data_IF_248788384637
#
_entry.id   IF_248788384637
#
_cell.length_a   1.000
_cell.length_b   1.000
_cell.length_c   1.000
_cell.angle_alpha   90.00
_cell.angle_beta   90.00
_cell.angle_gamma   90.00
#
_symmetry.space_group_name_H-M   'P 1'
#
loop_
_entity.id
_entity.type
_entity.pdbx_description
1 polymer ?
#
# COMPACT_ATOMS: atom_id res chain seq x y z
N UNK A 1 7.57 36.57 5.14
CA UNK A 1 7.75 34.85 5.37
C UNK A 1 6.37 34.31 5.65
N UNK A 2 5.37 34.08 4.32
CA UNK A 2 4.35 33.41 4.82
C UNK A 2 4.83 31.84 4.85
N UNK A 3 4.42 30.63 5.80
CA UNK A 3 4.77 29.70 5.44
C UNK A 3 3.13 29.42 4.89
N UNK A 4 3.70 29.16 3.40
CA UNK A 4 2.52 28.87 2.53
C UNK A 4 2.76 26.66 3.24
N UNK A 5 1.55 26.42 3.49
CA UNK A 5 1.24 24.83 4.02
C UNK A 5 0.78 24.35 2.52
N UNK A 6 2.04 23.45 2.08
CA UNK A 6 1.89 22.32 1.02
C UNK A 6 0.12 22.10 0.99
N UNK A 7 -0.62 22.57 0.68
CA UNK A 7 -2.20 21.87 0.13
C UNK A 7 -1.94 19.99 0.02
N UNK A 8 -1.94 19.29 0.53
CA UNK A 8 -2.13 18.19 0.29
C UNK A 8 -2.84 17.92 -0.87
N UNK A 9 -2.23 18.04 -2.50
CA UNK A 9 -3.81 17.77 -3.72
C UNK A 9 -3.62 16.30 -3.57
N UNK A 10 -5.12 15.91 -3.21
CA UNK A 10 -6.21 14.96 -3.43
C UNK A 10 -6.46 14.97 -4.66
N UNK A 11 -6.21 13.58 -5.06
CA UNK A 11 -7.12 12.99 -6.35
C UNK A 11 -7.84 11.97 -5.83
N UNK A 12 -9.29 11.54 -6.59
CA UNK A 12 -10.04 10.42 -6.61
C UNK A 12 -9.59 9.43 -7.26
N UNK A 13 -9.38 8.44 -6.87
CA UNK A 13 -8.68 7.29 -7.82
C UNK A 13 -9.94 6.27 -7.16
N UNK A 14 -10.40 5.33 -8.41
CA UNK A 14 -11.44 4.17 -8.61
C UNK A 14 -11.07 3.30 -9.31
N UNK A 15 -10.97 1.80 -8.48
CA UNK A 15 -10.34 0.66 -9.12
C UNK A 15 -11.09 -0.38 -8.73
N UNK A 16 -11.28 -1.54 -9.66
CA UNK A 16 -11.44 -2.31 -9.42
C UNK A 16 -11.11 -3.87 -8.45
N UNK A 17 -11.73 -4.03 -7.50
CA UNK A 17 -11.40 -5.56 -6.70
C UNK A 17 -11.94 -6.68 -6.79
N UNK A 18 -11.35 -7.51 -6.53
CA UNK A 18 -12.35 -8.90 -6.53
C UNK A 18 -13.00 -8.80 -5.39
N UNK A 19 -14.18 -9.43 -5.49
CA UNK A 19 -15.64 -9.54 -5.00
C UNK A 19 -15.60 -9.92 -3.57
N UNK A 20 -14.80 -10.98 -2.83
CA UNK A 20 -14.24 -11.51 -2.14
C UNK A 20 -13.82 -10.02 -0.87
N UNK A 21 -12.85 -9.87 -1.82
CA UNK A 21 -11.98 -8.67 -0.80
C UNK A 21 -12.97 -7.45 -0.39
N UNK A 22 -13.64 -7.10 -1.47
CA UNK A 22 -14.98 -6.02 -1.41
C UNK A 22 -15.36 -6.91 -0.01
N UNK A 23 -16.40 -7.38 -0.02
CA UNK A 23 -16.87 -8.23 1.01
C UNK A 23 -16.33 -8.02 2.43
N UNK A 24 -15.28 -8.80 2.36
CA UNK A 24 -14.43 -8.87 3.91
C UNK A 24 -14.59 -6.88 4.39
N UNK A 25 -13.80 -6.55 3.04
CA UNK A 25 -13.92 -5.02 3.93
C UNK A 25 -15.13 -4.34 4.36
N UNK A 26 -16.47 -4.95 3.32
CA UNK A 26 -17.69 -4.41 4.02
C UNK A 26 -18.01 -4.54 5.12
N UNK A 27 -18.00 -6.03 5.74
CA UNK A 27 -17.85 -6.64 6.33
C UNK A 27 -17.04 -6.02 7.98
N UNK A 28 -16.09 -5.86 7.71
CA UNK A 28 -15.18 -5.39 8.66
C UNK A 28 -15.16 -3.69 9.23
N UNK A 29 -15.71 -3.01 8.08
CA UNK A 29 -16.40 -1.91 8.63
C UNK A 29 -18.24 -1.80 8.98
N UNK A 30 -19.11 -2.72 9.06
CA UNK A 30 -20.06 -2.89 9.79
C UNK A 30 -19.39 -3.79 10.95
N UNK A 31 -18.57 -4.56 11.42
CA UNK A 31 -18.25 -5.09 12.69
C UNK A 31 -17.66 -3.23 13.51
N UNK A 32 -16.82 -2.98 12.90
CA UNK A 32 -16.50 -1.83 14.07
C UNK A 32 -17.65 -1.11 14.13
N UNK A 33 -18.52 -0.14 12.99
CA UNK A 33 -19.79 0.21 13.89
C UNK A 33 -20.54 -0.26 14.46
N UNK A 34 -20.75 -1.50 14.86
CA UNK A 34 -21.81 -2.45 16.11
C UNK A 34 -20.69 -1.95 17.27
N UNK A 35 -19.60 -1.82 17.16
CA UNK A 35 -18.36 -1.52 18.13
C UNK A 35 -18.27 -0.28 18.49
N UNK A 36 -18.98 0.32 17.72
CA UNK A 36 -18.84 1.91 18.19
C UNK A 36 -18.11 2.64 17.32
N UNK A 37 -17.31 2.23 16.72
CA UNK A 37 -15.84 2.92 15.86
C UNK A 37 -16.29 3.00 14.42
N UNK A 38 -15.30 3.90 14.05
CA UNK A 38 -15.75 4.23 12.58
C UNK A 38 -14.49 3.36 11.89
N UNK A 39 -14.18 2.48 11.21
CA UNK A 39 -12.80 2.23 10.53
C UNK A 39 -12.15 3.08 9.15
N UNK A 40 -11.07 3.75 9.84
CA UNK A 40 -10.50 4.34 8.69
C UNK A 40 -9.87 3.23 7.63
N UNK A 41 -9.96 3.39 6.46
CA UNK A 41 -9.70 2.86 5.83
C UNK A 41 -8.59 3.58 4.59
N UNK A 42 -8.74 4.89 4.73
CA UNK A 42 -7.98 5.83 3.69
C UNK A 42 -6.03 5.34 4.14
N UNK A 43 -6.32 6.09 5.63
CA UNK A 43 -4.45 5.86 5.51
C UNK A 43 -3.71 4.52 5.61
N UNK A 44 -4.21 3.11 6.25
CA UNK A 44 -4.00 2.31 5.71
C UNK A 44 -4.07 1.86 4.10
N UNK A 45 -4.94 2.13 3.62
CA UNK A 45 -4.69 2.12 2.00
C UNK A 45 -3.65 3.20 1.31
N UNK A 46 -3.83 4.15 1.43
CA UNK A 46 -2.56 5.30 1.02
C UNK A 46 -1.12 3.97 1.58
N UNK A 47 -0.44 4.08 2.73
CA UNK A 47 0.18 3.39 3.27
C UNK A 47 0.37 1.95 2.25
N UNK A 48 -0.39 1.06 1.86
CA UNK A 48 0.08 -0.07 1.57
C UNK A 48 -0.02 0.41 -0.34
N UNK A 49 -0.59 1.31 -0.71
CA UNK A 49 -0.26 1.79 -2.43
C UNK A 49 1.54 2.41 -2.03
N UNK A 50 1.56 2.74 -1.54
CA UNK A 50 3.05 3.86 -1.25
C UNK A 50 3.93 2.53 -1.50
N UNK A 51 3.83 1.48 -0.45
CA UNK A 51 4.66 0.15 -0.68
C UNK A 51 4.68 -0.45 -1.93
N UNK A 52 3.50 -0.57 -2.08
CA UNK A 52 3.35 -1.31 -3.56
C UNK A 52 4.00 -0.07 -4.97
N UNK A 53 4.01 0.82 -4.80
CA UNK A 53 4.42 1.85 -6.00
C UNK A 53 5.77 1.49 -5.88
N UNK A 54 6.74 2.06 -4.71
CA UNK A 54 7.72 1.21 -4.15
C UNK A 54 8.28 0.30 -5.27
N UNK A 55 7.81 -0.75 -4.57
CA UNK A 55 8.19 -2.24 -5.07
C UNK A 55 7.87 -2.25 -6.40
N UNK A 56 6.63 -1.74 -7.61
CA UNK A 56 6.83 -1.73 -8.53
C UNK A 56 7.88 -0.81 -9.49
N UNK A 57 7.92 0.37 -8.63
CA UNK A 57 9.08 1.48 -9.02
C UNK A 57 10.38 0.32 -9.39
N UNK A 58 11.41 -0.25 -8.18
CA UNK A 58 12.07 -0.95 -7.88
C UNK A 58 12.04 -2.01 -9.29
N UNK A 59 10.63 -2.97 -8.97
CA UNK A 59 10.60 -3.87 -10.15
C UNK A 59 11.54 -3.25 -11.66
N UNK A 60 10.29 -1.92 -11.89
CA UNK A 60 10.78 -1.41 -13.63
C UNK A 60 12.03 -0.88 -13.79
N UNK A 61 12.98 -0.28 -12.48
CA UNK A 61 14.24 0.18 -12.52
C UNK A 61 14.80 -1.33 -12.88
N UNK A 62 14.76 -2.37 -12.18
CA UNK A 62 15.35 -3.45 -12.27
C UNK A 62 15.52 -4.10 -13.67
N UNK A 63 14.08 -4.58 -14.30
CA UNK A 63 13.94 -4.39 -15.56
C UNK A 63 14.55 -3.14 -16.58
N UNK A 64 14.30 -2.21 -16.03
CA UNK A 64 15.31 -1.15 -17.12
C UNK A 64 16.80 -1.69 -17.37
N UNK A 65 17.41 -1.75 -16.03
CA UNK A 65 18.65 -1.99 -16.03
C UNK A 65 19.01 -3.45 -16.84
N UNK A 66 18.26 -4.47 -16.65
CA UNK A 66 18.15 -6.17 -17.16
C UNK A 66 17.77 -5.99 -18.49
N UNK A 67 17.18 -5.11 -18.96
CA UNK A 67 17.38 -4.61 -20.70
C UNK A 67 18.61 -4.51 -21.37
N UNK A 68 19.86 -3.66 -20.17
CA UNK A 68 21.06 -3.75 -21.05
C UNK A 68 22.08 -4.67 -20.42
N UNK A 69 21.63 -5.59 -19.31
CA UNK A 69 22.76 -6.64 -19.36
C UNK A 69 21.80 -8.03 -19.33
N UNK A 70 21.44 -8.31 -20.25
CA UNK A 70 21.84 -10.28 -20.62
C UNK A 70 22.02 -11.31 -19.43
N UNK A 71 20.74 -11.62 -18.53
CA UNK A 71 21.19 -12.27 -17.68
C UNK A 71 20.30 -12.46 -16.38
N UNK A 72 19.55 -13.55 -16.99
CA UNK A 72 18.50 -13.93 -15.63
C UNK A 72 19.00 -14.22 -14.31
N UNK A 73 18.79 -13.95 -13.09
CA UNK A 73 18.77 -14.40 -11.61
C UNK A 73 17.46 -13.46 -10.83
N UNK A 74 16.32 -14.75 -10.36
CA UNK A 74 15.36 -14.51 -9.63
C UNK A 74 16.11 -15.13 -8.13
N UNK A 75 16.48 -14.24 -7.56
CA UNK A 75 16.49 -14.86 -6.21
C UNK A 75 15.18 -14.35 -5.37
N UNK A 76 14.02 -14.97 -5.22
CA UNK A 76 13.40 -15.05 -4.67
C UNK A 76 13.65 -14.90 -3.22
N UNK A 77 14.31 -13.66 -2.66
CA UNK A 77 14.83 -13.58 -0.68
C UNK A 77 13.94 -12.75 -0.46
N UNK A 78 12.67 -12.86 0.03
CA UNK A 78 12.09 -11.64 0.96
C UNK A 78 11.92 -12.26 2.21
N UNK A 79 12.80 -12.77 2.90
CA UNK A 79 12.61 -12.28 4.33
C UNK A 79 11.93 -11.58 5.07
N UNK A 80 11.20 -11.40 5.22
CA UNK A 80 10.24 -10.20 5.75
C UNK A 80 10.74 -10.25 6.96
N UNK A 81 10.48 -9.63 7.97
CA UNK A 81 11.58 -9.55 9.71
C UNK A 81 9.73 -8.92 9.90
N UNK A 82 8.99 -9.32 10.62
CA UNK A 82 8.10 -9.06 10.99
C UNK A 82 8.10 -8.54 12.25
N UNK A 83 8.71 -7.77 12.82
CA UNK A 83 9.23 -7.81 14.61
C UNK A 83 8.01 -5.91 14.51
N UNK A 84 6.87 -5.87 14.77
CA UNK A 84 6.33 -4.75 14.97
C UNK A 84 6.35 -5.26 16.72
N UNK A 85 7.39 -4.81 17.38
CA UNK A 85 7.34 -4.42 18.76
C UNK A 85 6.00 -3.87 19.34
N UNK A 86 5.07 -4.15 19.28
CA UNK A 86 4.04 -2.92 19.99
C UNK A 86 4.53 -2.72 21.69
N UNK A 87 5.39 -1.74 22.01
CA UNK A 87 5.68 -1.84 23.59
C UNK A 87 4.64 -0.90 24.23
N UNK A 88 4.07 -1.21 25.27
CA UNK A 88 2.62 -1.23 25.93
C UNK A 88 2.59 0.81 26.45
#
# INVERSE_FOLDING_TARGET
MGIFKEETETKRVIFNIRIDLAQRLEKAKKDARSLGKKLDVSDPVDKALEKFLKRAEKRIADLKKKKGKTGLVIGDDDEVDDNDEVEE
#
